data_IF_298837538537
#
_entry.id   IF_298837538537
#
_cell.length_a   1.000
_cell.length_b   1.000
_cell.length_c   1.000
_cell.angle_alpha   90.00
_cell.angle_beta   90.00
_cell.angle_gamma   90.00
#
_symmetry.space_group_name_H-M   'P 1'
#
loop_
_entity.id
_entity.type
_entity.pdbx_description
1 polymer ?
#
# COMPACT_ATOMS: atom_id res chain seq x y z
N UNK A 1 34.95 -25.92 -9.98
CA UNK A 1 33.90 -25.00 -9.32
C UNK A 1 32.75 -24.75 -10.09
N UNK A 2 31.66 -24.93 -10.38
CA UNK A 2 30.21 -24.63 -11.02
C UNK A 2 30.05 -23.16 -10.59
N UNK A 3 30.58 -22.15 -11.19
CA UNK A 3 30.02 -20.75 -10.99
C UNK A 3 28.29 -21.21 -10.94
N UNK A 4 27.76 -21.04 -9.79
CA UNK A 4 26.45 -21.27 -10.30
C UNK A 4 25.46 -19.74 -10.06
N UNK A 5 26.06 -18.85 -11.62
CA UNK A 5 25.70 -17.83 -11.68
C UNK A 5 23.96 -17.34 -11.15
N UNK A 6 22.96 -18.73 -11.50
CA UNK A 6 21.63 -18.33 -11.21
C UNK A 6 21.32 -18.14 -10.14
N UNK A 7 22.10 -18.51 -8.87
CA UNK A 7 22.25 -18.85 -7.42
C UNK A 7 22.45 -17.28 -6.84
N UNK A 8 23.75 -16.77 -7.38
CA UNK A 8 23.81 -15.37 -7.11
C UNK A 8 23.07 -14.42 -7.78
N UNK A 9 22.33 -14.66 -8.76
CA UNK A 9 21.34 -13.39 -9.79
C UNK A 9 20.25 -13.68 -8.89
N UNK A 10 20.08 -15.05 -8.50
CA UNK A 10 18.66 -15.06 -7.38
C UNK A 10 19.09 -14.55 -5.73
N UNK A 11 20.16 -14.24 -5.25
CA UNK A 11 20.51 -13.25 -4.31
C UNK A 11 20.00 -12.25 -3.93
N UNK A 12 20.72 -11.53 -5.17
CA UNK A 12 19.76 -10.14 -5.41
C UNK A 12 18.13 -9.80 -5.43
N UNK A 13 17.54 -10.94 -5.78
CA UNK A 13 16.50 -10.52 -6.22
C UNK A 13 15.57 -10.84 -5.32
N UNK A 14 16.23 -12.02 -3.83
CA UNK A 14 15.70 -11.81 -2.40
C UNK A 14 15.97 -10.20 -1.84
N UNK A 15 16.35 -9.63 -1.67
CA UNK A 15 16.08 -8.42 -0.82
C UNK A 15 15.27 -7.61 -2.02
N UNK A 16 14.73 -7.12 -3.53
CA UNK A 16 14.19 -6.83 -4.06
C UNK A 16 12.73 -7.57 -3.56
N UNK A 17 12.83 -8.81 -3.03
CA UNK A 17 11.09 -9.07 -3.07
C UNK A 17 10.80 -8.44 -1.32
N UNK A 18 12.01 -8.32 -0.15
CA UNK A 18 11.08 -7.85 0.85
C UNK A 18 10.69 -6.21 1.03
N UNK A 19 11.40 -5.49 -0.20
CA UNK A 19 11.16 -4.25 -0.47
C UNK A 19 9.23 -4.25 -0.54
N UNK A 20 8.59 -5.21 -1.06
CA UNK A 20 7.23 -5.27 -1.58
C UNK A 20 6.07 -6.27 -0.26
N UNK A 21 7.10 -6.76 0.55
CA UNK A 21 6.31 -6.49 2.06
C UNK A 21 6.25 -5.20 3.20
N UNK A 22 7.09 -4.31 2.34
CA UNK A 22 7.67 -2.89 3.75
C UNK A 22 6.58 -1.85 2.59
N UNK A 23 5.89 -2.08 1.47
CA UNK A 23 5.20 -1.31 0.29
C UNK A 23 3.60 -1.88 1.02
N UNK A 24 3.62 -3.31 1.35
CA UNK A 24 2.06 -3.29 2.15
C UNK A 24 2.24 -2.77 3.46
N UNK A 25 3.17 -2.52 3.88
CA UNK A 25 3.41 -2.35 5.42
C UNK A 25 3.15 -0.53 5.16
N UNK A 26 3.38 0.07 4.71
CA UNK A 26 3.19 1.25 4.41
C UNK A 26 1.98 1.50 3.85
N UNK A 27 1.45 0.39 3.24
CA UNK A 27 -0.31 0.99 3.11
C UNK A 27 -1.05 0.76 4.00
N UNK A 28 -0.75 -0.67 5.11
CA UNK A 28 -1.31 -0.59 6.34
C UNK A 28 -1.09 -0.18 7.59
N UNK A 29 -0.39 0.90 7.65
CA UNK A 29 -0.05 1.77 8.46
C UNK A 29 -0.86 3.04 7.90
N UNK A 30 -0.93 3.54 6.60
CA UNK A 30 -1.55 4.29 6.26
C UNK A 30 -3.15 4.59 6.29
N UNK A 31 -3.46 3.06 5.86
CA UNK A 31 -4.89 2.79 6.58
C UNK A 31 -5.55 2.58 7.63
N UNK A 32 -4.61 2.62 8.56
CA UNK A 32 -4.65 2.82 9.87
C UNK A 32 -5.13 3.94 10.62
N UNK A 33 -4.25 5.17 9.90
CA UNK A 33 -4.11 6.19 10.72
C UNK A 33 -5.56 7.05 9.96
N UNK A 34 -5.79 6.42 8.72
CA UNK A 34 -7.64 7.29 8.12
C UNK A 34 -8.49 6.95 9.64
N UNK A 35 -8.28 5.30 9.43
CA UNK A 35 -9.77 5.26 10.35
C UNK A 35 -9.53 5.41 12.03
N UNK A 36 -8.21 5.84 12.40
CA UNK A 36 -8.20 6.33 13.48
C UNK A 36 -8.65 7.99 13.39
N UNK A 37 -8.13 8.65 12.52
CA UNK A 37 -8.63 9.79 12.26
C UNK A 37 -10.26 9.89 12.00
N UNK A 38 -11.14 8.72 11.21
CA UNK A 38 -12.37 9.02 11.35
C UNK A 38 -12.80 8.54 12.53
N UNK A 39 -12.54 7.77 13.35
CA UNK A 39 -13.01 7.23 14.41
C UNK A 39 -12.94 8.45 15.51
N UNK A 40 -11.87 9.24 15.51
CA UNK A 40 -11.29 10.26 16.28
C UNK A 40 -12.65 11.47 16.16
N UNK A 41 -12.60 11.81 15.30
CA UNK A 41 -13.29 12.81 14.82
C UNK A 41 -15.18 12.41 14.85
N UNK A 42 -15.22 11.29 14.71
CA UNK A 42 -16.87 10.35 14.83
C UNK A 42 -17.04 10.88 16.83
N UNK A 43 -15.88 10.25 17.44
CA UNK A 43 -15.85 9.63 19.19
C UNK A 43 -15.96 11.73 19.98
N UNK A 44 -14.77 12.48 19.23
CA UNK A 44 -14.97 14.26 19.76
C UNK A 44 -15.26 14.91 18.77
N UNK A 45 -16.79 15.66 19.18
CA UNK A 45 -17.10 16.80 18.68
C UNK A 45 -16.68 18.34 18.76
N UNK A 46 -15.04 17.74 18.44
CA UNK A 46 -13.73 18.96 18.65
C UNK A 46 -13.04 18.57 17.51
N UNK A 47 -13.07 20.19 16.62
CA UNK A 47 -11.67 20.82 16.64
C UNK A 47 -10.87 20.23 15.95
N UNK A 48 -10.70 18.69 15.62
CA UNK A 48 -9.39 17.97 14.95
C UNK A 48 -9.71 18.13 13.22
N UNK A 49 -9.67 18.90 12.79
CA UNK A 49 -9.90 19.37 11.42
C UNK A 49 -8.37 19.25 11.14
N UNK A 50 -7.44 19.72 11.35
CA UNK A 50 -5.60 19.98 11.28
C UNK A 50 -5.57 19.12 10.39
N UNK A 51 -5.84 17.49 10.58
CA UNK A 51 -5.24 16.23 10.17
C UNK A 51 -5.71 15.90 8.72
N UNK A 52 -6.75 16.47 7.78
CA UNK A 52 -7.13 15.73 6.79
C UNK A 52 -5.68 16.81 5.27
N UNK A 53 -5.03 17.63 5.84
CA UNK A 53 -4.29 17.42 5.28
C UNK A 53 -3.14 16.69 4.58
N UNK A 54 -2.52 15.98 6.51
CA UNK A 54 -2.26 14.69 6.53
C UNK A 54 -2.43 13.24 5.36
N UNK A 55 -4.20 13.49 5.25
CA UNK A 55 -4.49 12.32 4.99
C UNK A 55 -4.50 12.41 3.64
N UNK A 56 -4.35 13.57 2.53
CA UNK A 56 -4.28 13.79 1.33
C UNK A 56 -2.82 13.02 0.94
N UNK A 57 -1.63 13.63 1.58
CA UNK A 57 -0.25 12.70 1.10
C UNK A 57 -0.76 11.25 1.42
N UNK A 58 -0.95 10.89 2.72
CA UNK A 58 -1.23 9.69 2.81
C UNK A 58 -1.12 8.83 1.59
N UNK A 59 -2.98 9.35 1.26
CA UNK A 59 -3.50 8.35 0.14
C UNK A 59 -2.35 9.13 -1.48
N UNK A 60 -1.45 10.21 -1.61
CA UNK A 60 -0.50 10.10 -2.48
C UNK A 60 0.52 8.80 -2.68
N UNK A 61 1.05 8.29 -1.59
CA UNK A 61 1.83 7.55 -0.76
C UNK A 61 1.16 6.36 -1.45
N UNK A 62 -0.16 5.84 -0.60
CA UNK A 62 -0.55 4.65 -1.36
C UNK A 62 -0.65 4.79 -2.51
N UNK A 63 -1.05 5.75 -3.29
CA UNK A 63 -1.09 5.64 -5.01
C UNK A 63 0.17 5.00 -5.48
N UNK A 64 1.32 5.91 -4.99
CA UNK A 64 2.78 5.33 -5.70
C UNK A 64 3.23 3.95 -5.09
N UNK A 65 2.75 3.63 -4.14
CA UNK A 65 2.61 2.05 -3.61
C UNK A 65 1.84 1.01 -4.12
N UNK A 66 0.86 1.72 -4.52
CA UNK A 66 -0.12 0.27 -5.79
C UNK A 66 1.33 0.40 -6.90
N UNK A 67 1.54 1.40 -7.13
CA UNK A 67 2.25 1.44 -8.67
C UNK A 67 3.92 1.17 -8.46
N UNK A 68 4.02 1.10 -7.00
CA UNK A 68 5.45 0.08 -6.81
C UNK A 68 5.36 -1.79 -7.03
N UNK A 69 3.95 -1.81 -6.51
CA UNK A 69 3.41 -3.61 -6.07
C UNK A 69 3.44 -3.82 -7.74
N UNK A 70 2.50 -2.98 -8.60
CA UNK A 70 2.48 -3.14 -9.67
C UNK A 70 3.82 -3.55 -10.46
N UNK A 71 4.50 -2.76 -10.78
CA UNK A 71 6.03 -3.20 -11.06
C UNK A 71 6.44 -4.10 -10.48
N UNK A 72 6.50 -4.52 -9.12
CA UNK A 72 6.50 -5.78 -8.84
C UNK A 72 6.20 -7.14 -9.42
N UNK A 73 5.10 -7.04 -9.78
CA UNK A 73 4.24 -7.81 -10.75
C UNK A 73 4.69 -8.30 -12.02
N UNK A 74 5.11 -6.81 -12.63
CA UNK A 74 5.61 -7.13 -13.95
C UNK A 74 7.07 -7.81 -13.94
N UNK A 75 7.77 -7.91 -12.72
CA UNK A 75 9.03 -8.73 -12.62
C UNK A 75 8.90 -10.26 -12.77
N UNK A 76 7.65 -10.23 -12.80
CA UNK A 76 7.49 -11.97 -12.84
C UNK A 76 8.09 -12.38 -13.92
N UNK A 77 8.24 -11.40 -15.44
CA UNK A 77 8.20 -12.58 -16.71
C UNK A 77 9.63 -12.58 -16.68
N UNK A 78 10.89 -11.40 -16.38
CA UNK A 78 12.21 -11.66 -16.25
C UNK A 78 12.64 -13.13 -15.50
N UNK A 79 11.63 -13.47 -13.84
CA UNK A 79 12.22 -14.71 -13.34
C UNK A 79 11.84 -15.67 -13.92
N UNK A 80 10.71 -15.91 -14.55
CA UNK A 80 10.27 -16.79 -15.39
C UNK A 80 11.19 -17.57 -16.22
N UNK A 81 11.59 -16.48 -17.04
CA UNK A 81 12.79 -16.89 -18.11
C UNK A 81 14.21 -18.03 -17.17
N UNK A 82 14.21 -17.50 -15.95
CA UNK A 82 15.69 -17.86 -15.46
C UNK A 82 15.28 -18.83 -14.68
N UNK A 83 13.91 -19.41 -13.75
CA UNK A 83 13.34 -20.45 -13.18
C UNK A 83 11.73 -20.32 -12.62
N UNK A 84 11.22 -21.65 -13.46
CA UNK A 84 9.88 -22.11 -13.09
C UNK A 84 9.50 -22.32 -11.90
N UNK A 85 10.41 -22.33 -11.27
CA UNK A 85 9.79 -22.77 -9.47
C UNK A 85 10.29 -21.47 -8.76
N UNK A 86 11.05 -20.44 -8.87
CA UNK A 86 11.11 -19.14 -8.25
C UNK A 86 10.20 -18.07 -8.75
N UNK A 87 10.03 -18.47 -9.77
CA UNK A 87 8.68 -17.64 -10.58
C UNK A 87 7.38 -17.93 -10.09
N UNK A 88 6.90 -19.08 -9.65
CA UNK A 88 6.02 -19.75 -8.90
C UNK A 88 6.17 -19.04 -7.56
N UNK A 89 6.90 -18.95 -6.97
CA UNK A 89 7.14 -18.55 -5.80
C UNK A 89 6.91 -17.25 -5.15
N UNK A 90 7.61 -16.35 -6.68
CA UNK A 90 7.19 -14.83 -6.81
C UNK A 90 5.88 -14.49 -7.05
N UNK A 91 5.44 -14.86 -7.79
CA UNK A 91 3.76 -14.45 -8.33
C UNK A 91 2.92 -14.74 -7.42
N UNK A 92 3.39 -15.99 -6.45
CA UNK A 92 1.85 -16.33 -5.49
C UNK A 92 2.18 -15.16 -4.26
N UNK A 93 3.32 -14.75 -3.95
CA UNK A 93 3.73 -13.65 -3.09
C UNK A 93 3.44 -12.06 -3.23
N UNK A 94 3.56 -12.01 -4.49
CA UNK A 94 2.76 -10.95 -5.21
C UNK A 94 1.73 -10.57 -5.02
N UNK A 95 0.61 -11.97 -5.81
CA UNK A 95 -0.46 -11.75 -5.97
C UNK A 95 -1.02 -11.73 -4.00
N UNK A 96 -0.48 -12.29 -2.93
CA UNK A 96 -1.07 -12.21 -1.65
C UNK A 96 -0.89 -10.61 -1.26
N UNK A 97 0.37 -10.12 -1.41
CA UNK A 97 0.71 -9.10 -0.76
C UNK A 97 -0.36 -7.60 -1.92
N UNK A 98 -0.41 -7.77 -3.46
CA UNK A 98 -1.03 -7.16 -3.64
C UNK A 98 -2.80 -7.10 -3.54
N UNK A 99 -2.81 -8.36 -3.64
CA UNK A 99 -4.84 -8.25 -3.06
C UNK A 99 -4.64 -7.45 -1.80
N UNK A 100 -3.99 -8.08 -1.04
CA UNK A 100 -4.08 -7.30 0.47
C UNK A 100 -4.06 -5.61 0.50
N UNK A 101 -2.67 -5.60 -0.22
CA UNK A 101 -2.70 -4.14 -0.33
C UNK A 101 -3.73 -2.84 -0.88
N UNK A 102 -4.44 -4.05 -2.27
CA UNK A 102 -5.72 -3.50 -2.94
C UNK A 102 -6.94 -3.02 -2.05
N UNK A 103 -7.19 -4.22 -1.24
CA UNK A 103 -8.05 -4.25 -0.37
C UNK A 103 -8.35 -2.69 1.06
N UNK A 104 -6.92 -3.39 1.40
CA UNK A 104 -6.35 -2.10 2.21
C UNK A 104 -6.72 -0.35 1.41
N UNK A 105 -6.19 -0.34 0.14
CA UNK A 105 -6.64 1.09 -0.20
C UNK A 105 -7.71 1.09 -0.72
N UNK A 106 -8.75 0.32 -1.12
CA UNK A 106 -10.39 0.69 -1.34
C UNK A 106 -10.95 1.20 -0.22
N UNK A 107 -10.39 0.52 1.28
CA UNK A 107 -10.71 0.74 2.59
C UNK A 107 -10.35 2.32 2.95
N UNK A 108 -9.24 2.75 2.76
CA UNK A 108 -8.26 3.83 2.69
C UNK A 108 -9.25 5.37 2.30
N UNK A 109 -9.61 4.61 0.89
CA UNK A 109 -10.40 5.77 -0.08
C UNK A 109 -11.95 5.94 0.75
N UNK A 110 -12.53 4.90 0.81
CA UNK A 110 -13.47 4.94 1.79
C UNK A 110 -13.76 5.89 2.90
N UNK A 111 -12.78 5.70 3.97
CA UNK A 111 -12.55 6.72 4.95
C UNK A 111 -12.52 7.62 4.87
N UNK A 112 -11.57 8.30 3.58
CA UNK A 112 -11.00 9.25 3.21
C UNK A 112 -12.08 10.17 2.52
N UNK A 113 -13.35 9.46 1.54
CA UNK A 113 -14.83 9.88 1.45
C UNK A 113 -15.02 10.51 2.24
N UNK A 114 -15.65 9.45 3.51
CA UNK A 114 -16.14 9.37 4.67
C UNK A 114 -15.57 10.94 5.29
N UNK A 115 -14.50 11.14 5.31
CA UNK A 115 -14.07 12.16 5.87
C UNK A 115 -13.92 13.04 5.83
N UNK A 116 -13.61 13.93 4.36
CA UNK A 116 -13.97 14.88 3.15
C UNK A 116 -15.29 15.13 3.41
N UNK A 117 -16.62 13.92 3.43
CA UNK A 117 -17.99 14.48 3.48
C UNK A 117 -18.06 15.51 4.59
N UNK A 118 -17.77 14.65 5.89
CA UNK A 118 -18.04 15.46 7.03
C UNK A 118 -17.74 16.83 7.33
N UNK A 119 -16.28 16.93 6.56
CA UNK A 119 -15.94 18.11 6.59
C UNK A 119 -16.50 19.20 6.13
N UNK A 120 -17.28 18.37 4.99
CA UNK A 120 -17.96 19.59 4.10
C UNK A 120 -19.29 20.04 4.76
N UNK A 121 -19.86 19.13 5.17
CA UNK A 121 -21.35 19.29 6.26
C UNK A 121 -20.76 19.98 7.65
N UNK A 122 -20.10 20.30 8.68
CA UNK A 122 -19.73 20.85 9.21
C UNK A 122 -19.34 22.65 8.38
N UNK A 123 -18.36 22.20 7.37
CA UNK A 123 -18.12 24.07 6.98
C UNK A 123 -19.43 24.95 6.76
N UNK A 124 -20.47 24.10 6.16
CA UNK A 124 -21.74 24.64 5.38
C UNK A 124 -22.77 25.33 6.99
N UNK A 125 -22.69 24.65 8.00
CA UNK A 125 -23.31 25.17 9.27
C UNK A 125 -23.07 26.19 9.65
N UNK A 126 -21.99 26.55 8.98
CA UNK A 126 -21.25 27.64 10.07
C UNK A 126 -21.17 29.08 9.11
N UNK A 127 -22.02 28.82 8.12
CA UNK A 127 -22.21 30.23 6.69
C UNK A 127 -23.30 30.26 6.66
#
# INVERSE_FOLDING_TARGET
MEYNTLKDIMSYFYFEFNINYVLGAIMLVNTIKIIKDYTSIRKSNSEIFHNIKSSYYDLIISSFVMIGLYNGVMFQGVIADISSEYSQLWITKMMIVGIVSFVLFIIQLIFFMMLKKYKRDVTNLEK
#
